data_IF_193613491582
#
_entry.id   IF_193613491582
#
_cell.length_a   1.000
_cell.length_b   1.000
_cell.length_c   1.000
_cell.angle_alpha   90.00
_cell.angle_beta   90.00
_cell.angle_gamma   90.00
#
_symmetry.space_group_name_H-M   'P 1'
#
loop_
_entity.id
_entity.type
_entity.pdbx_description
1 polymer ?
#
# COMPACT_ATOMS: atom_id res chain seq x y z
N UNK A 1 -18.91 -10.13 -10.78
CA UNK A 1 -18.25 -8.77 -10.81
C UNK A 1 -18.27 -8.51 -9.21
N UNK A 2 -17.19 -7.50 -8.53
CA UNK A 2 -16.45 -7.64 -6.98
C UNK A 2 -17.09 -5.76 -7.67
N UNK A 3 -17.03 -5.35 -6.05
CA UNK A 3 -17.32 -4.32 -5.43
C UNK A 3 -15.90 -4.13 -5.04
N UNK A 4 -14.94 -2.64 -5.51
CA UNK A 4 -13.88 -2.52 -5.11
C UNK A 4 -13.67 -1.38 -4.65
N UNK A 5 -12.48 -0.77 -3.28
CA UNK A 5 -12.57 0.22 -2.85
C UNK A 5 -10.80 0.63 -2.82
N UNK A 6 -10.24 1.57 -3.95
CA UNK A 6 -9.41 1.80 -4.28
C UNK A 6 -8.62 2.98 -3.46
N UNK A 7 -7.65 2.91 -2.85
CA UNK A 7 -7.04 4.47 -2.27
C UNK A 7 -5.89 4.61 -2.75
N UNK A 8 -5.76 5.94 -3.21
CA UNK A 8 -4.31 6.00 -3.78
C UNK A 8 -4.36 6.20 -5.30
N UNK A 9 -5.74 6.01 -5.66
CA UNK A 9 -5.76 5.18 -7.23
C UNK A 9 -5.49 6.54 -8.01
N UNK A 10 -5.06 7.88 -7.84
CA UNK A 10 -4.81 8.45 -8.81
C UNK A 10 -3.67 8.80 -9.42
N UNK A 11 -2.53 8.23 -9.29
CA UNK A 11 -1.32 7.61 -9.73
C UNK A 11 -0.83 6.07 -9.39
N UNK A 12 0.61 5.98 -9.92
CA UNK A 12 1.39 4.71 -9.95
C UNK A 12 0.91 3.15 -9.25
N UNK A 13 0.79 2.65 -8.08
CA UNK A 13 0.31 1.02 -8.32
C UNK A 13 -0.66 0.96 -8.34
N UNK A 14 -1.65 2.07 -7.61
CA UNK A 14 -3.38 3.25 -7.48
C UNK A 14 -3.62 2.98 -8.59
N UNK A 15 -3.56 3.73 -9.79
CA UNK A 15 -3.41 3.91 -10.73
C UNK A 15 -4.08 2.55 -11.93
N UNK A 16 -2.48 1.95 -11.62
CA UNK A 16 -2.46 0.39 -12.29
C UNK A 16 -3.40 -0.54 -11.80
N UNK A 17 -3.66 -0.58 -10.69
CA UNK A 17 -5.08 -1.65 -10.09
C UNK A 17 -6.08 -1.28 -10.65
N UNK A 18 -6.82 -0.10 -10.85
CA UNK A 18 -8.00 0.74 -11.08
C UNK A 18 -8.01 -0.01 -12.68
N UNK A 19 -7.09 0.21 -13.35
CA UNK A 19 -7.33 -0.39 -14.96
C UNK A 19 -6.75 -1.75 -14.97
N UNK A 20 -6.38 -2.36 -14.26
CA UNK A 20 -6.72 -3.66 -14.09
C UNK A 20 -7.30 -4.23 -13.87
N UNK A 21 -8.28 -3.85 -12.49
CA UNK A 21 -9.26 -4.07 -12.22
C UNK A 21 -10.43 -3.74 -12.91
N UNK A 22 -10.79 -3.12 -14.03
CA UNK A 22 -11.34 -2.40 -14.74
C UNK A 22 -11.33 -3.24 -16.20
N UNK A 23 -10.77 -3.58 -16.69
CA UNK A 23 -10.40 -4.79 -17.71
C UNK A 23 -11.30 -5.67 -17.09
N UNK A 24 -11.31 -6.28 -16.02
CA UNK A 24 -12.20 -7.78 -15.65
C UNK A 24 -13.93 -7.29 -14.76
N UNK A 25 -13.95 -6.11 -15.67
CA UNK A 25 -15.58 -5.85 -15.33
C UNK A 25 -16.05 -5.80 -13.91
N UNK A 26 -15.26 -5.15 -12.77
CA UNK A 26 -15.42 -4.71 -11.49
C UNK A 26 -16.25 -3.08 -11.68
N UNK A 27 -16.80 -3.36 -10.31
CA UNK A 27 -17.59 -1.76 -9.66
C UNK A 27 -16.10 -1.16 -8.99
N UNK A 28 -15.80 0.22 -9.51
CA UNK A 28 -14.47 0.95 -8.70
C UNK A 28 -14.86 2.23 -7.82
N UNK A 29 -14.41 1.88 -6.91
CA UNK A 29 -14.30 3.24 -6.01
C UNK A 29 -13.18 3.84 -6.06
N UNK A 30 -12.90 4.79 -6.56
CA UNK A 30 -11.54 5.09 -6.24
C UNK A 30 -11.17 6.15 -5.31
N UNK A 31 -10.06 6.40 -4.62
CA UNK A 31 -10.10 7.60 -3.64
C UNK A 31 -9.04 8.16 -3.98
N UNK A 32 -8.62 9.30 -4.18
CA UNK A 32 -7.72 10.33 -3.85
C UNK A 32 -7.87 11.84 -3.71
N UNK A 33 -6.64 12.72 -3.38
CA UNK A 33 -6.79 14.11 -2.91
C UNK A 33 -7.28 14.69 -4.01
N UNK A 34 -6.89 14.53 -5.20
CA UNK A 34 -6.53 15.31 -6.57
C UNK A 34 -7.46 14.85 -7.47
N UNK A 35 -8.58 15.36 -7.47
CA UNK A 35 -9.89 15.48 -8.46
C UNK A 35 -9.81 15.17 -10.09
N UNK A 36 -8.69 15.85 -10.60
CA UNK A 36 -8.17 16.00 -12.39
C UNK A 36 -7.66 14.50 -12.46
N UNK A 37 -6.48 14.47 -11.52
CA UNK A 37 -5.87 13.09 -11.58
C UNK A 37 -6.74 11.93 -11.45
N UNK A 38 -7.44 11.83 -10.38
CA UNK A 38 -8.15 10.75 -10.14
C UNK A 38 -9.27 11.11 -11.78
N UNK A 39 -9.59 11.16 -12.12
CA UNK A 39 -10.42 11.43 -13.45
C UNK A 39 -10.07 11.07 -14.26
N UNK A 40 -8.65 11.44 -14.65
CA UNK A 40 -7.53 10.88 -15.68
C UNK A 40 -7.34 9.26 -15.33
N UNK A 41 -7.37 8.82 -14.08
CA UNK A 41 -7.21 7.50 -14.02
C UNK A 41 -8.94 6.46 -14.27
N UNK A 42 -9.53 7.70 -14.27
CA UNK A 42 -11.12 7.11 -14.27
C UNK A 42 -11.48 6.63 -15.85
N UNK A 43 -10.40 7.65 -16.66
CA UNK A 43 -10.81 7.81 -18.32
C UNK A 43 -10.10 6.67 -19.10
N UNK A 44 -8.86 6.36 -17.99
CA UNK A 44 -8.27 4.95 -18.74
C UNK A 44 -8.64 3.55 -18.68
N UNK A 45 -9.68 3.25 -17.33
CA UNK A 45 -10.01 2.47 -16.98
C UNK A 45 -11.53 1.85 -17.70
N UNK A 46 -10.63 0.83 -18.95
CA UNK A 46 -11.42 0.47 -20.17
C UNK A 46 -12.52 -0.85 -19.43
N UNK A 47 -14.05 -0.92 -19.86
CA UNK A 47 -14.19 -1.99 -19.19
C UNK A 47 -14.60 -2.21 -17.59
N UNK A 48 -14.64 -1.52 -17.22
CA UNK A 48 -15.04 -1.65 -15.66
C UNK A 48 -16.56 -0.96 -15.46
N UNK A 49 -17.78 -1.68 -14.76
CA UNK A 49 -19.07 -2.01 -14.59
C UNK A 49 -19.42 -0.43 -14.33
N UNK A 50 -18.74 0.16 -13.40
CA UNK A 50 -18.72 1.66 -12.97
C UNK A 50 -17.58 1.84 -12.34
N UNK A 51 -17.55 3.54 -12.28
CA UNK A 51 -16.42 4.24 -11.61
C UNK A 51 -17.04 5.60 -11.07
N UNK A 52 -16.92 5.14 -9.82
CA UNK A 52 -16.96 6.79 -9.00
C UNK A 52 -15.92 6.91 -8.20
N UNK A 53 -15.86 8.13 -8.24
CA UNK A 53 -14.63 8.93 -7.90
C UNK A 53 -15.21 9.52 -6.42
N UNK A 54 -14.07 9.58 -5.26
CA UNK A 54 -14.39 9.96 -4.10
C UNK A 54 -12.80 10.84 -3.76
N UNK A 55 -12.96 11.99 -4.69
CA UNK A 55 -11.74 13.72 -3.37
C UNK A 55 -11.83 13.51 -2.49
N UNK A 56 -10.82 12.96 -1.56
CA UNK A 56 -11.04 12.89 -0.30
C UNK A 56 -9.30 12.56 0.01
N UNK A 57 -9.37 13.58 1.35
CA UNK A 57 -7.82 12.68 2.01
C UNK A 57 -8.28 12.21 3.25
N UNK A 58 -7.78 11.29 2.92
CA UNK A 58 -7.76 10.19 3.76
C UNK A 58 -6.80 10.65 5.51
N UNK A 59 -5.90 11.68 5.27
CA UNK A 59 -5.37 12.04 6.90
C UNK A 59 -6.50 13.06 7.77
N UNK A 60 -7.82 13.15 6.98
CA UNK A 60 -8.75 14.23 7.91
C UNK A 60 -9.36 12.81 8.03
N UNK A 61 -9.62 12.86 9.30
CA UNK A 61 -10.33 11.51 9.89
C UNK A 61 -12.11 11.64 10.01
N UNK A 62 -12.45 12.70 10.17
CA UNK A 62 -13.93 13.30 10.28
C UNK A 62 -14.19 13.29 9.04
N UNK A 63 -13.69 13.65 7.40
CA UNK A 63 -13.95 13.56 6.50
C UNK A 63 -14.51 12.27 6.25
N UNK A 64 -13.53 11.28 6.90
CA UNK A 64 -13.62 9.65 6.29
C UNK A 64 -14.81 9.23 7.00
N UNK A 65 -15.16 9.48 7.99
CA UNK A 65 -16.04 8.92 8.93
C UNK A 65 -17.42 9.63 8.28
N UNK A 66 -17.84 11.10 8.10
CA UNK A 66 -18.45 11.39 7.21
C UNK A 66 -19.11 10.55 6.15
N UNK A 67 -17.75 10.49 5.27
CA UNK A 67 -17.92 9.79 4.05
C UNK A 67 -18.58 8.30 4.39
N UNK A 68 -17.90 7.45 4.84
CA UNK A 68 -17.96 6.00 4.73
C UNK A 68 -19.10 5.75 5.15
N UNK A 69 -20.72 5.98 5.48
CA UNK A 69 -21.36 5.59 5.62
C UNK A 69 -22.11 5.79 3.76
N UNK A 70 -21.58 6.27 3.21
CA UNK A 70 -22.43 6.40 1.65
C UNK A 70 -21.38 5.57 0.78
N UNK A 71 -20.80 4.69 1.33
CA UNK A 71 -20.08 3.19 0.41
C UNK A 71 -21.07 2.14 0.01
N UNK A 72 -21.18 1.60 -0.92
CA UNK A 72 -22.10 0.20 -1.06
C UNK A 72 -21.33 -0.73 -0.28
N UNK A 73 -21.46 -1.70 -0.28
CA UNK A 73 -21.08 -2.80 0.24
C UNK A 73 -19.92 -3.22 -0.42
N UNK A 74 -18.74 -3.29 -0.01
CA UNK A 74 -17.90 -3.23 -0.83
C UNK A 74 -16.90 -4.79 -0.31
N UNK A 75 -16.87 -5.47 -1.85
CA UNK A 75 -16.06 -6.78 -1.63
C UNK A 75 -14.26 -6.67 -1.56
N UNK A 76 -13.61 -5.95 -2.01
CA UNK A 76 -12.46 -5.56 -1.75
C UNK A 76 -11.98 -4.53 -1.50
N UNK A 77 -11.44 -4.32 0.05
CA UNK A 77 -10.63 -3.02 -0.04
C UNK A 77 -9.02 -2.97 -0.21
N UNK A 78 -8.81 -2.30 -0.97
CA UNK A 78 -7.35 -2.03 -1.59
C UNK A 78 -6.37 -0.58 -0.74
N UNK A 79 -6.64 -1.00 0.38
CA UNK A 79 -5.23 0.52 1.05
C UNK A 79 -4.13 0.51 0.79
N UNK A 80 -3.81 1.15 -0.33
CA UNK A 80 -2.84 1.54 -1.33
C UNK A 80 -1.76 2.86 -0.61
N UNK A 81 -2.97 3.86 -0.48
CA UNK A 81 -2.71 5.21 -0.57
C UNK A 81 -1.95 5.24 0.60
N UNK A 82 -0.06 6.11 0.41
CA UNK A 82 0.80 6.55 1.25
C UNK A 82 1.89 7.26 0.32
N UNK A 83 2.76 7.97 1.63
CA UNK A 83 3.74 8.58 1.31
C UNK A 83 4.54 8.19 1.89
N UNK A 84 5.63 8.82 1.72
CA UNK A 84 6.82 8.55 2.14
C UNK A 84 7.95 9.98 1.91
N UNK A 85 8.81 9.87 2.84
CA UNK A 85 9.96 11.09 3.34
C UNK A 85 11.38 10.39 3.59
N UNK A 86 12.36 10.26 2.45
CA UNK A 86 13.37 9.89 2.64
C UNK A 86 14.82 10.59 3.17
N UNK A 87 14.57 10.67 4.53
CA UNK A 87 16.05 11.62 5.12
C UNK A 87 16.48 10.69 6.37
N UNK A 88 17.44 11.28 6.62
CA UNK A 88 17.80 11.05 8.19
C UNK A 88 16.83 10.81 9.08
N UNK A 89 16.55 10.11 10.23
CA UNK A 89 15.78 10.33 11.66
C UNK A 89 15.92 11.92 12.08
N UNK A 90 17.73 12.05 12.00
CA UNK A 90 17.37 13.52 12.92
C UNK A 90 16.96 14.76 11.65
N UNK A 91 16.69 14.34 10.83
CA UNK A 91 16.35 15.55 9.74
C UNK A 91 15.08 15.07 9.55
N UNK A 92 14.32 14.68 9.81
CA UNK A 92 13.08 13.89 9.56
C UNK A 92 11.82 14.49 11.15
N UNK A 93 11.33 15.66 10.46
CA UNK A 93 10.55 16.39 11.55
C UNK A 93 9.50 15.51 12.22
N UNK A 94 8.88 16.07 13.37
CA UNK A 94 7.43 15.20 13.92
C UNK A 94 6.07 15.25 13.27
N UNK A 95 6.26 16.35 12.77
CA UNK A 95 4.98 16.87 11.61
C UNK A 95 5.37 15.85 10.22
N UNK A 96 6.13 15.62 9.87
CA UNK A 96 6.45 14.97 8.44
C UNK A 96 6.45 13.50 9.14
N UNK A 97 7.04 12.93 10.32
CA UNK A 97 6.90 11.50 10.92
C UNK A 97 4.88 11.23 11.08
N UNK A 98 4.22 11.94 11.75
CA UNK A 98 3.07 12.04 12.24
C UNK A 98 2.89 12.13 11.01
N UNK A 99 2.28 12.80 9.96
CA UNK A 99 1.69 12.59 8.29
C UNK A 99 1.76 11.24 7.78
N UNK A 100 3.34 11.08 7.45
CA UNK A 100 3.49 9.59 7.24
C UNK A 100 2.51 8.17 8.33
N UNK A 101 2.64 8.54 9.44
CA UNK A 101 2.05 7.65 10.22
C UNK A 101 0.51 7.60 10.10
N UNK A 102 0.02 8.60 9.97
CA UNK A 102 -1.49 9.05 9.87
C UNK A 102 -1.75 8.47 8.62
N UNK A 103 -1.31 8.70 7.18
CA UNK A 103 -1.42 8.58 5.90
C UNK A 103 -1.36 6.79 6.00
N UNK A 104 0.24 6.02 6.29
CA UNK A 104 0.52 4.72 5.93
C UNK A 104 0.10 3.65 6.62
N UNK A 105 -0.65 4.43 8.16
CA UNK A 105 -0.99 3.26 9.04
C UNK A 105 -2.75 3.84 9.60
N UNK A 106 -2.67 4.98 10.42
CA UNK A 106 -4.11 5.10 10.68
C UNK A 106 -5.28 5.11 9.71
N UNK A 107 -5.05 5.70 8.46
CA UNK A 107 -5.88 5.86 7.70
C UNK A 107 -6.40 4.30 6.47
N UNK A 108 -5.48 3.45 6.73
CA UNK A 108 -6.02 2.25 6.56
C UNK A 108 -6.88 1.83 7.52
N UNK A 109 -6.15 1.69 8.69
CA UNK A 109 -7.09 1.13 10.48
C UNK A 109 -8.24 1.17 10.40
N UNK A 110 -8.58 2.88 10.29
CA UNK A 110 -10.02 3.98 10.13
C UNK A 110 -11.18 3.26 9.16
N UNK A 111 -10.53 2.87 7.66
CA UNK A 111 -11.48 2.26 6.98
C UNK A 111 -11.39 0.84 7.27
N UNK A 112 -10.87 -0.20 7.60
CA UNK A 112 -10.84 -1.62 8.01
C UNK A 112 -11.75 -1.50 9.18
N UNK A 113 -11.83 -0.67 10.09
CA UNK A 113 -12.62 -0.41 11.57
C UNK A 113 -14.24 -0.43 10.63
N UNK A 114 -14.25 0.32 9.72
CA UNK A 114 -15.55 0.40 9.44
C UNK A 114 -16.04 -0.23 8.77
N UNK A 115 -15.50 -1.25 7.68
CA UNK A 115 -15.98 -2.01 6.70
C UNK A 115 -15.72 -3.56 6.95
N UNK A 116 -14.44 -4.04 7.51
CA UNK A 116 -14.51 -5.62 7.85
C UNK A 116 -15.32 -5.78 9.06
N UNK A 117 -16.03 -5.31 9.69
CA UNK A 117 -17.40 -5.60 10.37
C UNK A 117 -18.64 -6.32 9.77
N UNK A 118 -18.63 -5.19 8.57
CA UNK A 118 -19.80 -5.19 6.98
C UNK A 118 -19.40 -6.22 6.50
N UNK A 119 -18.11 -6.98 6.16
CA UNK A 119 -17.54 -7.83 5.72
C UNK A 119 -17.70 -9.23 6.35
N UNK A 120 -17.46 -9.46 7.43
CA UNK A 120 -17.50 -10.45 8.51
C UNK A 120 -19.08 -11.01 8.75
N UNK A 121 -19.90 -9.66 8.60
CA UNK A 121 -21.55 -10.00 8.97
C UNK A 121 -22.19 -10.69 7.32
N UNK A 122 -21.39 -10.56 6.31
CA UNK A 122 -21.29 -11.04 5.00
C UNK A 122 -20.46 -12.62 4.88
N UNK A 123 -19.87 -12.72 5.47
CA UNK A 123 -19.38 -14.08 5.52
C UNK A 123 -18.57 -13.83 4.57
N UNK A 124 -18.00 -12.95 3.97
CA UNK A 124 -17.47 -12.81 2.65
C UNK A 124 -16.84 -11.05 2.50
N UNK A 125 -14.92 -11.29 2.28
CA UNK A 125 -14.79 -9.81 2.07
C UNK A 125 -13.11 -10.26 1.88
N UNK A 126 -12.28 -9.31 1.35
CA UNK A 126 -10.76 -8.86 1.14
C UNK A 126 -10.33 -7.81 1.27
N UNK A 127 -9.61 -8.21 2.11
CA UNK A 127 -8.68 -6.93 3.05
C UNK A 127 -6.86 -6.92 2.09
N UNK A 128 -7.04 -5.86 0.90
CA UNK A 128 -5.29 -6.35 0.92
C UNK A 128 -4.81 -4.34 1.45
N UNK A 129 -3.67 -4.73 2.14
CA UNK A 129 -2.63 -3.95 2.36
C UNK A 129 -1.52 -3.71 1.68
N UNK A 130 -1.17 -2.41 1.07
CA UNK A 130 0.21 -2.18 0.21
C UNK A 130 1.25 -1.96 1.61
N UNK A 131 1.63 -2.67 1.91
CA UNK A 131 2.75 -2.00 2.86
C UNK A 131 3.83 -1.93 2.17
N UNK A 132 4.90 -2.82 2.69
CA UNK A 132 6.46 -2.37 1.69
C UNK A 132 7.37 -3.42 2.12
N UNK A 133 8.37 -3.59 1.27
CA UNK A 133 9.46 -4.12 2.28
C UNK A 133 10.05 -3.67 3.57
N UNK A 134 10.37 -2.58 3.18
CA UNK A 134 10.43 -1.30 3.99
C UNK A 134 9.67 -1.86 5.70
N UNK A 135 8.60 -2.54 5.32
CA UNK A 135 7.55 -2.14 6.55
C UNK A 135 8.79 -4.25 7.22
N UNK A 136 9.49 -4.91 6.81
CA UNK A 136 9.80 -6.10 6.84
C UNK A 136 11.66 -6.07 7.54
N UNK A 137 12.41 -4.69 6.54
CA UNK A 137 13.73 -4.96 6.65
C UNK A 137 13.53 -3.11 6.57
N UNK A 138 14.38 -2.02 7.63
CA UNK A 138 14.92 -0.83 7.72
C UNK A 138 15.94 -0.91 6.85
N UNK A 139 16.06 0.78 6.26
CA UNK A 139 17.89 1.09 5.38
C UNK A 139 17.93 2.26 5.31
N UNK A 140 19.01 2.75 5.77
CA UNK A 140 19.50 4.05 5.81
C UNK A 140 18.18 5.00 5.35
N UNK A 141 17.95 6.20 5.91
CA UNK A 141 17.27 7.32 5.78
C UNK A 141 16.13 7.09 5.38
N UNK A 142 15.29 5.83 6.08
CA UNK A 142 14.04 5.59 5.87
C UNK A 142 13.16 5.44 7.04
N UNK A 143 13.41 5.68 8.51
CA UNK A 143 13.33 5.41 9.32
C UNK A 143 12.17 5.77 9.62
N UNK A 144 11.68 7.26 9.62
CA UNK A 144 9.91 7.18 9.63
C UNK A 144 9.08 6.58 8.78
N UNK A 145 9.16 6.28 7.76
CA UNK A 145 8.63 5.21 6.66
C UNK A 145 8.52 3.95 7.06
N UNK A 146 9.45 3.63 7.41
CA UNK A 146 9.60 2.10 7.78
C UNK A 146 9.25 1.70 8.96
N UNK A 147 8.92 2.95 10.08
CA UNK A 147 8.24 2.44 11.31
C UNK A 147 6.68 2.07 10.74
N UNK A 148 6.09 3.56 10.00
CA UNK A 148 4.78 3.81 9.44
C UNK A 148 4.53 2.42 8.78
N UNK A 149 5.67 1.54 7.74
CA UNK A 149 5.10 0.42 7.29
C UNK A 149 5.24 -0.73 7.80
N UNK A 150 5.88 -0.89 8.95
CA UNK A 150 6.01 -2.13 10.00
C UNK A 150 4.90 -1.96 11.13
N UNK A 151 4.95 -0.75 11.14
CA UNK A 151 2.95 -0.71 12.25
C UNK A 151 2.03 -1.33 11.07
N UNK A 152 1.72 -0.50 10.07
CA UNK A 152 1.08 -1.38 9.01
C UNK A 152 0.33 -3.01 9.11
N UNK A 153 1.87 -3.52 9.12
CA UNK A 153 2.54 -4.94 8.74
C UNK A 153 2.02 -5.76 10.20
N UNK A 154 2.60 -5.52 11.32
CA UNK A 154 1.69 -5.63 12.56
C UNK A 154 0.73 -5.73 12.97
N UNK A 155 -0.30 -5.02 12.44
CA UNK A 155 -2.13 -4.54 12.71
C UNK A 155 -2.22 -5.93 11.37
N UNK A 156 -1.98 -6.13 9.88
CA UNK A 156 -2.22 -6.78 9.39
C UNK A 156 -2.48 -8.27 9.76
N UNK A 157 -1.06 -8.39 10.44
CA UNK A 157 -0.61 -10.01 10.74
C UNK A 157 -1.71 -10.26 11.64
N UNK A 158 -1.68 -9.17 12.90
CA UNK A 158 -2.92 -9.77 14.08
C UNK A 158 -4.44 -9.76 13.38
N UNK A 159 -4.99 -8.78 12.65
CA UNK A 159 -5.97 -9.15 11.69
C UNK A 159 -6.64 -9.95 11.16
N UNK A 160 -5.62 -10.96 10.22
CA UNK A 160 -5.28 -12.47 9.99
C UNK A 160 -6.04 -13.14 10.29
N UNK A 161 -5.03 -13.06 11.88
CA UNK A 161 -5.71 -13.91 12.77
C UNK A 161 -6.73 -13.86 13.68
N UNK A 162 -7.50 -12.95 13.48
CA UNK A 162 -8.98 -12.25 14.37
C UNK A 162 -10.05 -12.60 13.25
N UNK A 163 -9.64 -12.16 11.84
CA UNK A 163 -10.66 -12.81 10.92
C UNK A 163 -10.70 -14.15 10.65
N UNK A 164 -9.71 -14.97 11.34
CA UNK A 164 -10.07 -16.27 10.51
C UNK A 164 -11.22 -16.79 11.24
N UNK A 165 -11.47 -17.75 9.92
CA UNK A 165 -12.97 -18.53 10.03
C UNK A 165 -14.19 -17.67 10.00
N UNK A 166 -13.91 -16.51 9.42
CA UNK A 166 -15.13 -15.32 9.48
C UNK A 166 -15.75 -15.39 7.87
N UNK A 167 -14.90 -16.18 6.94
CA UNK A 167 -14.93 -15.63 5.57
C UNK A 167 -14.12 -14.56 4.82
N UNK A 168 -13.80 -13.75 5.71
CA UNK A 168 -12.87 -12.35 5.33
C UNK A 168 -11.12 -12.89 5.04
N UNK A 169 -10.71 -12.64 3.83
CA UNK A 169 -9.31 -12.41 3.56
C UNK A 169 -8.55 -11.06 3.97
N UNK A 170 -7.04 -11.40 4.55
CA UNK A 170 -6.29 -10.17 4.41
C UNK A 170 -5.05 -10.80 4.36
N UNK A 171 -4.49 -10.01 2.85
CA UNK A 171 -3.44 -10.33 2.19
C UNK A 171 -2.43 -8.66 2.20
N UNK A 172 -1.19 -9.28 2.90
CA UNK A 172 -0.16 -7.89 2.27
C UNK A 172 0.54 -8.30 1.35
N UNK A 173 0.77 -6.98 0.75
CA UNK A 173 1.31 -6.80 -0.49
C UNK A 173 2.84 -5.59 0.30
N UNK A 174 3.86 -6.38 0.02
CA UNK A 174 4.92 -5.89 0.20
C UNK A 174 6.34 -5.87 -1.16
N UNK A 175 5.99 -4.74 -1.35
CA UNK A 175 6.44 -4.44 -2.99
C UNK A 175 7.83 -3.67 -2.46
N UNK A 176 9.03 -3.66 -3.10
CA UNK A 176 10.39 -3.04 -3.28
C UNK A 176 10.28 -1.96 -3.93
N UNK A 177 11.27 -1.03 -3.94
CA UNK A 177 10.91 -0.07 -4.60
C UNK A 177 10.41 0.01 -6.55
N UNK A 178 9.46 1.05 -6.57
CA UNK A 178 8.62 0.63 -8.34
C UNK A 178 8.87 2.69 -8.62
N UNK A 179 9.66 2.52 -9.96
CA UNK A 179 9.44 3.74 -10.40
C UNK A 179 8.04 4.51 -10.90
N UNK A 180 7.75 5.32 -9.63
CA UNK A 180 6.27 5.64 -9.55
C UNK A 180 6.37 7.39 -9.25
N UNK A 181 5.45 8.13 -9.60
CA UNK A 181 5.44 9.37 -8.88
C UNK A 181 6.05 9.49 -7.71
N UNK A 182 5.68 8.21 -6.64
CA UNK A 182 6.35 8.12 -5.06
C UNK A 182 7.60 8.66 -4.76
N UNK A 183 8.31 8.38 -5.49
CA UNK A 183 10.26 8.53 -5.54
C UNK A 183 10.34 10.57 -5.96
N UNK A 184 9.10 11.01 -6.27
CA UNK A 184 9.29 12.44 -6.45
C UNK A 184 9.14 13.30 -5.80
N UNK A 185 8.60 12.75 -4.71
CA UNK A 185 8.15 13.37 -3.03
C UNK A 185 9.27 12.67 -2.41
N UNK A 186 8.91 11.57 -2.48
CA UNK A 186 9.98 11.04 -1.12
C UNK A 186 11.37 11.05 -1.06
N UNK A 187 11.74 10.73 -2.60
CA UNK A 187 13.40 11.35 -2.63
C UNK A 187 13.73 12.35 -3.39
N UNK A 188 13.65 13.58 -3.26
CA UNK A 188 13.20 14.39 -4.63
C UNK A 188 14.78 14.16 -5.29
N UNK A 189 16.23 14.22 -4.31
CA UNK A 189 17.12 14.06 -5.26
C UNK A 189 17.86 12.60 -5.80
N UNK A 190 17.01 11.94 -5.63
CA UNK A 190 17.12 10.97 -6.48
C UNK A 190 18.76 9.75 -5.54
N UNK A 191 18.87 9.96 -4.27
CA UNK A 191 19.95 9.05 -4.16
C UNK A 191 19.11 7.82 -3.65
N UNK A 192 18.38 8.04 -2.80
CA UNK A 192 17.92 6.29 -2.05
C UNK A 192 17.83 5.61 -3.36
N UNK A 193 17.06 6.33 -4.84
CA UNK A 193 17.29 5.42 -5.86
C UNK A 193 18.49 5.14 -6.62
N UNK A 194 19.05 5.78 -6.62
CA UNK A 194 20.58 5.69 -7.30
C UNK A 194 21.47 4.59 -6.55
N UNK A 195 21.27 4.59 -5.18
CA UNK A 195 22.05 3.75 -4.33
C UNK A 195 21.00 2.24 -4.37
N UNK A 196 20.08 2.21 -5.40
CA UNK A 196 19.34 0.54 -4.73
C UNK A 196 19.80 -0.11 -6.41
N UNK A 197 19.66 1.02 -7.41
CA UNK A 197 20.08 0.45 -8.84
C UNK A 197 18.75 0.00 -9.54
N UNK A 198 18.92 -0.27 -10.82
CA UNK A 198 17.61 -0.53 -11.12
C UNK A 198 17.03 -1.88 -11.49
N UNK A 199 18.02 -2.83 -10.88
CA UNK A 199 18.08 -4.45 -10.53
C UNK A 199 16.92 -4.34 -9.51
N UNK A 200 16.53 -3.90 -8.81
CA UNK A 200 15.44 -4.04 -7.20
C UNK A 200 14.62 -3.48 -7.83
N UNK A 201 13.74 -2.61 -8.92
CA UNK A 201 12.61 -1.88 -9.10
C UNK A 201 11.39 -3.00 -9.32
N UNK A 202 10.58 -2.89 -8.98
CA UNK A 202 9.46 -3.40 -8.91
C UNK A 202 8.50 -2.95 -10.15
N UNK A 203 8.43 -3.73 -11.44
CA UNK A 203 7.19 -2.98 -12.07
C UNK A 203 5.72 -2.53 -12.16
N UNK A 204 5.26 -1.57 -11.42
CA UNK A 204 3.75 -1.57 -10.91
C UNK A 204 2.51 -2.17 -11.63
N UNK A 205 2.56 -2.39 -13.06
CA UNK A 205 1.89 -2.91 -13.45
C UNK A 205 1.40 -4.34 -13.37
N UNK A 206 2.79 -4.94 -13.76
CA UNK A 206 3.30 -6.12 -13.32
C UNK A 206 2.98 -6.90 -11.53
N UNK A 207 2.52 -5.82 -10.92
CA UNK A 207 2.35 -5.80 -9.29
C UNK A 207 1.07 -5.64 -9.65
N UNK A 208 0.00 -4.68 -9.94
CA UNK A 208 -1.38 -4.71 -9.86
C UNK A 208 -1.81 -5.77 -10.91
N UNK A 209 -1.42 -6.17 -11.77
CA UNK A 209 -2.02 -8.12 -12.58
C UNK A 209 -1.61 -9.02 -11.53
N UNK A 210 -0.51 -9.32 -10.64
CA UNK A 210 -0.01 -10.06 -9.49
C UNK A 210 -1.83 -10.13 -8.50
N UNK A 211 -1.39 -8.66 -8.14
CA UNK A 211 -2.83 -8.46 -6.93
C UNK A 211 -4.46 -8.78 -7.54
N UNK A 212 -4.29 -7.89 -8.98
CA UNK A 212 -6.01 -8.57 -9.30
C UNK A 212 -5.85 -9.86 -9.21
N UNK A 213 -4.95 -10.99 -9.72
CA UNK A 213 -5.13 -12.22 -9.63
C UNK A 213 -5.50 -13.17 -8.44
N UNK A 214 -4.84 -12.49 -7.06
CA UNK A 214 -5.44 -13.06 -5.98
C UNK A 214 -6.96 -12.71 -5.41
N UNK A 215 -7.62 -12.04 -6.18
CA UNK A 215 -9.05 -11.67 -6.03
C UNK A 215 -9.70 -12.83 -6.06
N UNK A 216 -9.57 -13.46 -6.98
CA UNK A 216 -10.00 -15.12 -6.78
C UNK A 216 -9.56 -16.29 -6.43
N UNK A 217 -7.80 -16.12 -6.02
CA UNK A 217 -7.01 -16.74 -5.65
C UNK A 217 -6.22 -16.05 -4.87
N UNK A 218 -6.51 -16.27 -3.27
CA UNK A 218 -6.00 -15.12 -2.42
C UNK A 218 -5.01 -16.19 -1.82
N UNK A 219 -4.23 -14.89 -1.43
CA UNK A 219 -2.64 -15.20 -0.97
C UNK A 219 -2.12 -14.73 0.27
N UNK A 220 -1.68 -15.26 1.45
CA UNK A 220 -1.19 -14.50 2.60
C UNK A 220 -0.38 -13.21 2.24
N UNK A 221 0.89 -13.14 1.38
CA UNK A 221 1.66 -12.65 1.04
C UNK A 221 1.89 -12.07 -0.60
N UNK A 222 1.88 -11.25 -1.10
CA UNK A 222 2.73 -10.47 -2.39
C UNK A 222 3.69 -10.26 -2.27
N UNK A 223 4.80 -10.65 -1.97
CA UNK A 223 6.66 -10.19 -1.85
C UNK A 223 6.69 -9.88 -3.38
N UNK A 224 7.77 -9.23 -3.68
CA UNK A 224 8.55 -8.27 -4.59
C UNK A 224 9.26 -7.37 -4.40
N UNK A 225 10.63 -7.47 -5.09
CA UNK A 225 11.39 -8.58 -5.46
C UNK A 225 11.38 -9.80 -4.64
N UNK A 226 11.51 -11.08 -5.24
CA UNK A 226 11.63 -12.33 -3.82
C UNK A 226 12.45 -12.27 -3.60
N UNK A 227 13.98 -12.02 -3.92
CA UNK A 227 15.26 -11.86 -3.06
C UNK A 227 15.34 -10.77 -2.07
N UNK A 228 14.81 -9.87 -1.86
CA UNK A 228 14.29 -8.62 -1.00
C UNK A 228 13.63 -9.80 0.04
N UNK A 229 12.75 -10.23 0.01
CA UNK A 229 12.31 -10.99 0.92
C UNK A 229 12.69 -12.03 1.31
N UNK A 230 13.51 -12.78 0.52
CA UNK A 230 14.63 -13.72 1.38
C UNK A 230 15.69 -13.11 2.14
N UNK A 231 16.04 -11.65 2.10
CA UNK A 231 16.91 -10.94 2.79
C UNK A 231 15.92 -10.83 4.25
N UNK A 232 15.25 -10.19 4.19
CA UNK A 232 14.16 -9.49 5.20
C UNK A 232 13.84 -10.83 5.92
N UNK A 233 13.77 -11.79 5.84
CA UNK A 233 13.63 -13.31 6.52
C UNK A 233 15.16 -14.15 7.01
N UNK A 234 16.18 -13.65 6.49
CA UNK A 234 17.35 -14.18 7.26
C UNK A 234 17.86 -13.06 7.98
N UNK A 235 17.68 -11.76 7.67
CA UNK A 235 18.22 -10.80 8.67
C UNK A 235 17.97 -10.84 10.01
N UNK A 236 16.93 -11.06 10.43
CA UNK A 236 16.38 -11.34 12.02
C UNK A 236 17.29 -12.63 12.93
N UNK A 237 18.13 -13.50 11.64
CA UNK A 237 18.53 -14.66 12.21
C UNK A 237 20.00 -13.96 12.26
N UNK A 238 20.67 -13.19 11.71
CA UNK A 238 22.24 -12.70 11.26
C UNK A 238 22.08 -11.22 11.59
N UNK A 239 21.01 -10.48 12.98
CA UNK A 239 21.23 -8.88 12.44
C UNK A 239 22.37 -8.16 11.97
N UNK A 240 23.38 -8.47 13.29
CA UNK A 240 24.83 -7.53 12.48
C UNK A 240 25.07 -7.52 11.35
N UNK A 241 25.30 -8.68 10.60
CA UNK A 241 25.80 -9.33 9.00
C UNK A 241 24.79 -8.13 8.17
N UNK A 242 23.52 -8.38 8.39
CA UNK A 242 22.74 -7.93 7.52
C UNK A 242 22.31 -6.27 7.97
N UNK A 243 22.90 -5.64 9.37
CA UNK A 243 23.34 -4.57 9.02
C UNK A 243 24.53 -3.85 8.30
N UNK A 244 25.63 -4.69 8.59
CA UNK A 244 26.76 -4.05 7.88
C UNK A 244 26.36 -4.36 6.13
N UNK A 245 25.67 -5.45 6.14
CA UNK A 245 25.22 -5.19 4.05
C UNK A 245 24.69 -4.16 4.18
N UNK A 246 23.28 -4.04 4.51
CA UNK A 246 22.42 -2.57 4.52
C UNK A 246 23.72 -1.33 4.48
N UNK A 247 24.40 -1.05 5.14
CA UNK A 247 25.17 -0.04 5.61
C UNK A 247 26.13 -0.07 4.34
N UNK A 248 26.49 -1.22 3.70
CA UNK A 248 27.35 -1.22 2.55
C UNK A 248 27.24 -0.32 1.38
N UNK A 249 25.49 -0.99 1.07
CA UNK A 249 24.98 -1.07 0.11
C UNK A 249 24.21 0.66 -0.26
N UNK A 250 23.57 1.42 1.34
CA UNK A 250 23.35 2.54 1.53
C UNK A 250 23.90 3.52 1.57
N UNK A 251 25.42 3.45 2.06
CA UNK A 251 26.45 4.05 2.51
C UNK A 251 27.54 4.98 0.87
N UNK A 252 27.13 4.19 -0.46
CA UNK A 252 27.99 4.51 -1.22
C UNK A 252 27.38 6.02 -1.70
N UNK A 253 28.35 7.01 -1.42
CA UNK A 253 28.18 8.69 -1.92
C UNK A 253 27.83 8.68 -3.10
#
# INVERSE_FOLDING_TARGET
MLTLLITGASSGLGAALARHAATRGHHLHLVARRPDALAQTAAACDGAASITLHPLDLTDADAVAAWLPSLPPIDILINNAGSGIFQTACDTTDAETAAMLRLNTLAPIQLIHALAPLMVARGHGHIINIISQAGKIATPKTAAYAASKHALLGYTNALRLELMGSGVIVTSVNPGPMQTAFFDHADPGGHYQKALGTFWLTDPEALAASICAAFHRPVREINRPRLMEAAARLYPLAPRLGDWLTRRFFSRK
#
